data_IF_766088475661
#
_entry.id   IF_766088475661
#
_cell.length_a   1.000
_cell.length_b   1.000
_cell.length_c   1.000
_cell.angle_alpha   90.00
_cell.angle_beta   90.00
_cell.angle_gamma   90.00
#
_symmetry.space_group_name_H-M   'P 1'
#
loop_
_entity.id
_entity.type
_entity.pdbx_description
1 polymer ?
#
# COMPACT_ATOMS: atom_id res chain seq x y z
N UNK A 1 -8.12 -43.33 0.52
CA UNK A 1 -6.89 -42.25 1.13
C UNK A 1 -7.42 -41.06 -0.67
N UNK A 2 -8.07 -39.85 0.02
CA UNK A 2 -7.85 -38.90 -0.69
C UNK A 2 -8.14 -37.39 -0.07
N UNK A 3 -6.83 -36.51 0.42
CA UNK A 3 -6.73 -35.47 0.93
C UNK A 3 -7.69 -34.58 0.21
N UNK A 4 -8.76 -34.09 0.40
CA UNK A 4 -9.60 -32.90 0.05
C UNK A 4 -8.32 -31.91 -0.11
N UNK A 5 -7.93 -31.25 -0.95
CA UNK A 5 -7.02 -30.07 -1.37
C UNK A 5 -7.99 -28.72 -1.12
N UNK A 6 -8.18 -28.50 0.15
CA UNK A 6 -8.80 -27.08 0.54
C UNK A 6 -7.71 -26.05 0.11
N UNK A 7 -8.35 -25.93 -1.71
CA UNK A 7 -7.70 -24.86 -2.08
C UNK A 7 -8.42 -23.36 -1.13
N UNK A 8 -7.49 -22.65 -0.70
CA UNK A 8 -8.18 -21.31 0.23
C UNK A 8 -9.11 -20.27 -0.90
N UNK A 9 -10.34 -20.46 -0.86
CA UNK A 9 -10.82 -19.01 -1.84
C UNK A 9 -9.61 -18.00 -1.36
N UNK A 10 -8.92 -17.62 -2.69
CA UNK A 10 -8.44 -16.57 -2.44
C UNK A 10 -9.52 -15.47 -3.29
N UNK A 11 -9.86 -14.88 -1.87
CA UNK A 11 -10.77 -13.89 -1.40
C UNK A 11 -11.10 -12.65 -2.68
N UNK A 12 -11.41 -12.66 -3.30
CA UNK A 12 -11.31 -11.44 -4.81
C UNK A 12 -11.82 -10.31 -4.26
N UNK A 13 -10.56 -9.46 -3.89
CA UNK A 13 -10.33 -8.42 -3.63
C UNK A 13 -11.52 -7.78 -4.36
N UNK A 14 -12.72 -7.15 -3.03
CA UNK A 14 -13.69 -6.13 -3.87
C UNK A 14 -13.15 -4.73 -4.31
N UNK A 15 -11.64 -4.31 -3.83
CA UNK A 15 -10.85 -3.43 -4.58
C UNK A 15 -9.71 -3.17 -3.43
N UNK A 16 -8.98 -2.34 -3.64
CA UNK A 16 -7.87 -1.96 -3.13
C UNK A 16 -7.86 -0.51 -2.02
N UNK A 17 -7.73 -0.36 -1.36
CA UNK A 17 -7.20 0.83 -0.77
C UNK A 17 -6.28 1.12 -0.05
N UNK A 18 -5.40 2.27 0.15
CA UNK A 18 -4.42 3.11 0.47
C UNK A 18 -4.84 3.74 1.60
N UNK A 19 -3.90 4.13 3.02
CA UNK A 19 -4.46 5.38 3.54
C UNK A 19 -3.78 6.77 2.54
N UNK A 20 -4.65 7.96 3.28
CA UNK A 20 -4.87 8.75 2.71
C UNK A 20 -3.39 9.76 3.95
N UNK A 21 -3.22 11.17 3.68
CA UNK A 21 -2.28 11.98 3.93
C UNK A 21 -2.67 11.73 5.76
N UNK A 22 -3.88 10.98 6.11
CA UNK A 22 -4.61 11.63 7.73
C UNK A 22 -4.47 10.05 8.29
N UNK A 23 -4.50 9.73 9.13
CA UNK A 23 -5.63 8.99 9.92
C UNK A 23 -5.26 7.47 10.25
N UNK A 24 -4.29 6.92 9.79
CA UNK A 24 -4.40 5.40 10.19
C UNK A 24 -2.62 4.57 10.21
N UNK A 25 -2.63 4.83 11.50
CA UNK A 25 -1.26 4.61 12.42
C UNK A 25 -1.40 3.27 12.03
N UNK A 26 -1.95 2.26 11.59
CA UNK A 26 -2.05 0.96 11.46
C UNK A 26 -1.91 0.57 10.20
N UNK A 27 -2.08 1.28 9.22
CA UNK A 27 -1.56 0.89 7.86
C UNK A 27 -0.04 1.63 7.54
N UNK A 28 0.64 1.31 6.38
CA UNK A 28 1.40 1.60 5.46
C UNK A 28 1.31 2.46 4.58
N UNK A 29 1.54 4.03 4.81
CA UNK A 29 1.14 5.12 4.53
C UNK A 29 2.30 4.74 2.81
N UNK A 30 1.39 4.99 1.56
CA UNK A 30 1.61 4.31 0.71
C UNK A 30 1.59 3.19 -0.32
N UNK A 31 1.10 2.14 1.18
CA UNK A 31 0.82 0.73 0.35
C UNK A 31 -0.85 0.09 -0.01
N UNK A 32 -0.98 0.18 -0.83
CA UNK A 32 -2.39 -0.23 -1.04
C UNK A 32 -3.28 -1.97 -0.19
N UNK A 33 -4.02 -2.37 0.36
CA UNK A 33 -4.54 -3.35 0.42
C UNK A 33 -5.61 -3.74 -0.04
N UNK A 34 -5.90 -5.05 -0.15
CA UNK A 34 -7.32 -5.63 -0.77
C UNK A 34 -8.19 -5.04 -0.03
N UNK A 35 -9.25 -4.96 -0.10
CA UNK A 35 -10.29 -4.73 0.45
C UNK A 35 -11.55 -6.11 0.52
N UNK A 36 -11.75 -6.28 1.45
CA UNK A 36 -12.58 -7.53 1.46
C UNK A 36 -13.71 -7.48 1.94
N UNK A 37 -14.05 -6.25 2.67
CA UNK A 37 -15.52 -5.67 2.69
C UNK A 37 -15.78 -4.31 2.65
N UNK A 38 -16.61 -4.12 2.32
CA UNK A 38 -17.38 -2.44 2.17
C UNK A 38 -18.38 -2.37 3.40
N UNK A 39 -18.74 -2.12 4.42
CA UNK A 39 -20.07 -1.86 4.94
C UNK A 39 -20.41 -1.11 4.93
N UNK A 40 -22.03 -0.79 4.83
CA UNK A 40 -22.75 0.37 4.87
C UNK A 40 -22.50 1.82 5.97
N UNK A 41 -22.05 1.39 7.20
CA UNK A 41 -21.07 2.25 8.53
C UNK A 41 -20.18 2.79 8.05
N UNK A 42 -19.94 3.50 6.98
CA UNK A 42 -18.43 3.77 6.23
C UNK A 42 -17.08 2.97 6.97
N UNK A 43 -17.27 1.56 7.57
CA UNK A 43 -16.00 1.01 8.06
C UNK A 43 -15.82 -0.20 6.43
N UNK A 44 -14.36 0.32 6.04
CA UNK A 44 -13.98 -1.19 5.37
C UNK A 44 -13.00 -1.58 5.80
N UNK A 45 -13.06 -2.91 5.47
CA UNK A 45 -11.91 -4.24 6.10
C UNK A 45 -11.15 -4.55 5.07
N UNK A 46 -10.22 -4.58 5.22
CA UNK A 46 -8.53 -4.47 4.67
C UNK A 46 -8.46 -5.63 5.06
N UNK A 47 -7.65 -6.93 3.69
CA UNK A 47 -6.34 -7.55 4.48
C UNK A 47 -4.93 -6.91 4.23
N UNK A 48 -5.20 -6.84 5.71
CA UNK A 48 -3.78 -6.44 6.26
C UNK A 48 -2.41 -8.09 6.91
N UNK A 49 -1.65 -8.17 5.88
CA UNK A 49 -0.70 -8.99 6.36
C UNK A 49 -1.84 -10.43 6.71
N UNK A 50 -2.72 -10.81 5.92
CA UNK A 50 -3.94 -11.89 6.15
C UNK A 50 -4.35 -11.33 7.71
N UNK A 51 -4.88 -10.33 8.24
CA UNK A 51 -5.36 -9.95 9.24
C UNK A 51 -6.33 -8.50 8.46
N UNK A 52 -7.98 -9.08 9.20
CA UNK A 52 -8.84 -8.43 9.17
C UNK A 52 -8.73 -6.94 9.80
N UNK A 53 -8.42 -5.97 9.09
CA UNK A 53 -8.26 -4.65 9.84
C UNK A 53 -9.64 -3.83 9.73
N UNK A 54 -10.62 -3.30 10.69
CA UNK A 54 -11.47 -2.49 10.33
C UNK A 54 -10.55 -0.80 10.15
N UNK A 55 -11.00 -0.38 9.18
CA UNK A 55 -10.57 1.08 8.76
C UNK A 55 -12.08 2.29 8.73
N UNK A 56 -11.79 3.31 8.99
CA UNK A 56 -12.83 4.00 8.62
C UNK A 56 -12.62 4.48 7.08
N UNK A 57 -13.67 4.70 6.02
CA UNK A 57 -13.64 5.08 4.83
C UNK A 57 -12.74 6.30 4.36
N UNK A 58 -13.30 7.17 5.42
CA UNK A 58 -13.05 8.65 5.43
C UNK A 58 -11.33 8.94 4.91
N UNK A 59 -10.38 7.99 5.64
CA UNK A 59 -8.72 8.28 5.79
C UNK A 59 -8.22 6.97 4.79
N UNK A 60 -9.21 6.67 4.10
CA UNK A 60 -9.09 5.98 2.38
C UNK A 60 -9.45 6.53 0.95
N UNK A 61 -8.12 6.35 0.51
CA UNK A 61 -8.13 6.06 -1.38
C UNK A 61 -8.41 4.52 -1.32
N UNK A 62 -9.56 4.69 -2.19
CA UNK A 62 -10.19 3.36 -2.54
C UNK A 62 -9.89 3.23 -4.05
N UNK A 63 -9.69 2.02 -5.23
CA UNK A 63 -9.80 2.10 -6.41
C UNK A 63 -10.50 0.54 -6.14
N UNK A 64 -11.13 0.39 -7.92
CA UNK A 64 -11.61 -1.39 -7.96
C UNK A 64 -10.24 -1.85 -8.98
N UNK A 65 -10.00 -1.09 -9.62
CA UNK A 65 -8.43 -2.31 -10.33
C UNK A 65 -7.45 -2.10 -9.03
N UNK A 66 -6.46 -3.49 -9.34
CA UNK A 66 -4.74 -3.69 -8.77
C UNK A 66 -4.06 -2.20 -9.32
N UNK A 67 -3.52 -2.13 -8.38
CA UNK A 67 -2.50 -0.87 -8.38
C UNK A 67 -1.45 -1.53 -8.89
N UNK A 68 -0.97 -0.88 -9.97
CA UNK A 68 -0.37 -1.11 -11.19
C UNK A 68 1.27 -0.18 -10.86
N UNK A 69 1.59 0.65 -10.07
CA UNK A 69 2.36 1.92 -10.28
C UNK A 69 2.81 1.67 -8.67
N UNK A 70 4.30 2.39 -8.32
CA UNK A 70 4.76 2.30 -7.20
C UNK A 70 4.31 3.97 -6.93
N UNK A 71 3.43 3.63 -5.50
CA UNK A 71 3.36 4.97 -4.84
C UNK A 71 4.49 5.71 -4.22
N UNK A 72 4.69 6.64 -4.29
CA UNK A 72 5.63 7.50 -3.87
C UNK A 72 5.53 8.13 -2.72
N UNK A 73 6.18 7.98 -1.63
CA UNK A 73 5.38 9.36 -0.41
C UNK A 73 6.83 10.05 0.00
N UNK A 74 6.25 10.90 0.46
CA UNK A 74 7.52 12.27 0.54
C UNK A 74 6.64 12.73 2.21
N UNK A 75 8.13 11.81 3.17
CA UNK A 75 8.05 12.67 4.38
C UNK A 75 7.92 14.03 4.41
N UNK A 76 7.79 14.87 5.27
CA UNK A 76 7.62 16.31 5.91
C UNK A 76 9.30 16.84 6.76
N UNK A 77 8.85 18.22 6.20
CA UNK A 77 10.52 18.39 6.64
C UNK A 77 10.75 18.12 8.29
N UNK A 78 9.51 18.40 9.21
CA UNK A 78 9.68 18.08 10.54
C UNK A 78 9.58 16.75 10.88
N UNK A 79 9.59 16.14 10.42
CA UNK A 79 9.83 14.75 10.49
C UNK A 79 11.21 13.95 9.83
N UNK A 80 11.56 15.12 9.73
CA UNK A 80 13.50 14.96 9.19
C UNK A 80 14.08 14.99 10.70
N UNK A 81 13.71 16.16 11.29
CA UNK A 81 14.33 16.71 12.71
C UNK A 81 14.20 15.89 13.55
N UNK A 82 13.21 14.75 13.50
CA UNK A 82 12.88 13.79 14.71
C UNK A 82 14.45 12.51 14.57
N UNK A 83 14.55 12.25 12.93
CA UNK A 83 14.87 10.82 13.18
C UNK A 83 16.83 10.68 13.01
N UNK A 84 17.11 12.06 12.65
CA UNK A 84 18.38 12.81 12.61
C UNK A 84 19.50 11.86 11.64
N UNK A 85 18.78 11.56 10.55
CA UNK A 85 19.55 10.68 9.28
C UNK A 85 19.30 11.82 8.09
N UNK A 86 19.79 12.09 7.45
CA UNK A 86 19.69 12.40 5.54
C UNK A 86 18.90 10.96 5.20
N UNK A 87 18.08 10.95 5.79
CA UNK A 87 17.24 9.97 4.57
C UNK A 87 16.29 10.05 3.46
N UNK A 88 17.03 9.49 1.86
CA UNK A 88 15.91 10.37 1.07
C UNK A 88 14.30 10.15 1.63
N UNK A 89 13.65 11.29 1.94
CA UNK A 89 12.85 11.59 2.46
C UNK A 89 11.32 11.01 1.65
N UNK A 90 11.88 10.72 0.49
CA UNK A 90 11.13 10.07 -0.40
C UNK A 90 11.25 8.74 -0.99
N UNK A 91 10.22 7.43 -0.82
CA UNK A 91 10.92 6.22 -1.08
C UNK A 91 9.22 5.41 -2.04
N UNK A 92 9.64 4.65 -2.55
CA UNK A 92 8.60 4.00 -3.45
C UNK A 92 8.07 2.70 -2.39
N UNK A 93 6.76 2.89 -2.67
CA UNK A 93 6.05 1.14 -2.04
C UNK A 93 5.55 0.55 -3.36
N UNK A 94 6.13 -0.81 -3.38
CA UNK A 94 5.74 -1.78 -4.42
C UNK A 94 4.09 -1.39 -4.31
N UNK A 95 3.63 -1.85 -5.77
CA UNK A 95 2.41 -2.29 -5.76
C UNK A 95 1.99 -3.92 -5.46
N UNK A 96 2.84 -4.61 -6.01
CA UNK A 96 2.36 -5.92 -5.71
C UNK A 96 3.04 -6.09 -3.96
N UNK A 97 4.00 -6.24 -3.40
CA UNK A 97 4.08 -6.88 -2.32
C UNK A 97 4.27 -6.01 -1.09
N UNK A 98 3.70 -4.45 -1.15
CA UNK A 98 4.15 -3.18 0.01
C UNK A 98 5.57 -2.97 0.08
N UNK A 99 6.45 -4.05 -0.43
CA UNK A 99 7.81 -3.26 0.25
C UNK A 99 8.00 -1.61 0.28
N UNK A 100 9.36 -1.41 1.04
CA UNK A 100 9.61 -0.04 0.67
C UNK A 100 10.97 -0.26 0.11
N UNK A 101 11.13 1.05 -0.98
CA UNK A 101 12.26 0.78 -1.84
C UNK A 101 12.68 2.77 -1.98
N UNK A 102 14.22 2.92 -1.38
CA UNK A 102 14.58 3.88 -1.69
C UNK A 102 14.65 3.83 -3.54
N UNK A 103 14.57 5.43 -4.22
CA UNK A 103 15.21 5.43 -5.25
C UNK A 103 15.18 6.63 -6.07
N UNK A 104 15.86 7.20 -6.94
CA UNK A 104 17.03 8.25 -7.40
C UNK A 104 15.53 9.81 -7.87
N UNK A 105 15.33 10.70 -7.77
CA UNK A 105 14.50 11.60 -7.40
C UNK A 105 14.00 11.12 -8.61
N UNK A 106 14.32 11.70 -10.06
CA UNK A 106 13.59 11.28 -11.23
C UNK A 106 13.04 10.08 -11.89
N UNK A 107 13.67 9.12 -11.45
CA UNK A 107 13.24 8.03 -11.77
C UNK A 107 11.94 7.98 -12.12
N UNK A 108 11.90 6.68 -13.35
CA UNK A 108 10.26 6.58 -13.73
C UNK A 108 9.69 5.23 -13.47
N UNK A 109 10.62 4.57 -13.45
CA UNK A 109 10.87 3.15 -12.86
C UNK A 109 11.39 2.46 -12.09
N UNK A 110 10.85 1.45 -11.11
CA UNK A 110 11.72 0.91 -10.33
C UNK A 110 11.53 -0.49 -10.05
N UNK A 111 12.37 -1.32 -9.88
CA UNK A 111 12.63 -2.97 -10.04
C UNK A 111 12.36 -3.00 -8.28
N UNK A 112 11.36 -3.62 -7.65
CA UNK A 112 11.33 -4.49 -6.20
C UNK A 112 12.75 -5.13 -5.84
N UNK A 113 13.25 -4.92 -5.09
CA UNK A 113 14.62 -5.75 -4.63
C UNK A 113 13.89 -6.61 -3.93
N UNK A 114 12.46 -7.12 -3.24
CA UNK A 114 11.85 -7.98 -2.56
C UNK A 114 11.35 -9.21 -3.44
N UNK A 115 10.34 -8.86 -4.44
CA UNK A 115 9.40 -9.31 -5.09
C UNK A 115 9.91 -9.34 -6.69
N UNK A 116 11.15 -8.34 -7.07
CA UNK A 116 11.76 -8.62 -8.82
C UNK A 116 10.56 -8.16 -9.47
N UNK A 117 9.09 -7.62 -9.02
CA UNK A 117 8.32 -6.65 -10.21
C UNK A 117 9.11 -5.20 -10.74
N UNK A 118 8.95 -5.34 -11.33
CA UNK A 118 9.53 -3.90 -12.16
C UNK A 118 7.97 -3.04 -12.83
N UNK A 119 7.89 -1.63 -12.32
CA UNK A 119 6.89 -0.95 -12.85
C UNK A 119 7.13 0.15 -12.73
N UNK A 120 6.01 1.04 -13.21
CA UNK A 120 6.16 3.00 -13.08
C UNK A 120 6.07 3.49 -11.74
N UNK A 121 6.56 4.45 -11.31
CA UNK A 121 6.70 5.34 -10.28
C UNK A 121 5.38 6.39 -10.70
N UNK A 122 4.54 6.38 -9.42
CA UNK A 122 3.30 7.49 -9.87
C UNK A 122 3.18 8.46 -9.66
N UNK A 123 3.99 9.74 -10.13
CA UNK A 123 4.77 10.62 -9.65
C UNK A 123 3.58 11.84 -10.09
N UNK A 124 2.32 11.21 -10.35
CA UNK A 124 0.87 12.04 -10.21
C UNK A 124 -0.06 11.69 -9.21
N UNK A 125 0.25 10.79 -8.45
CA UNK A 125 -0.58 10.67 -7.53
C UNK A 125 0.25 10.22 -5.92
N UNK A 126 1.04 11.05 -6.00
CA UNK A 126 1.69 11.23 -4.02
C UNK A 126 0.85 10.99 -3.29
N UNK A 127 1.44 10.21 -2.28
CA UNK A 127 0.65 9.64 -0.88
C UNK A 127 1.61 10.86 0.42
#
# INVERSE_FOLDING_TARGET
MTTGHITPTRIQAKGWARVGRAGAHLLRRGAWYPVVRISSSHIVVLDVNRRNVPVDRRFLEIRYHPPERWSIVRCEPREIQRVGRPFPLTYGVCPSCRHRQAFDGDAKELTCDRCHKSAGLAWDELS
#
